data_IF_693069349419
#
_entry.id   IF_693069349419
#
_cell.length_a   1.000
_cell.length_b   1.000
_cell.length_c   1.000
_cell.angle_alpha   90.00
_cell.angle_beta   90.00
_cell.angle_gamma   90.00
#
_symmetry.space_group_name_H-M   'P 1'
#
loop_
_entity.id
_entity.type
_entity.pdbx_description
1 polymer ?
#
# COMPACT_ATOMS: atom_id res chain seq x y z
N UNK A 1 -5.83 -17.45 28.91
CA UNK A 1 -6.50 -16.14 27.38
C UNK A 1 -5.79 -16.39 26.06
N UNK A 2 -5.89 -17.47 25.42
CA UNK A 2 -5.03 -17.39 24.26
C UNK A 2 -6.17 -17.73 22.53
N UNK A 3 -6.74 -17.46 23.23
CA UNK A 3 -8.32 -17.59 21.70
C UNK A 3 -8.65 -16.67 20.77
N UNK A 4 -7.91 -15.01 21.02
CA UNK A 4 -7.83 -14.49 20.53
C UNK A 4 -7.19 -13.92 19.07
N UNK A 5 -6.29 -14.68 19.30
CA UNK A 5 -4.63 -14.16 18.19
C UNK A 5 -4.99 -15.72 16.77
N UNK A 6 -5.86 -16.27 17.11
CA UNK A 6 -6.13 -17.50 15.91
C UNK A 6 -6.83 -17.31 14.96
N UNK A 7 -7.58 -16.26 15.46
CA UNK A 7 -9.01 -15.87 14.29
C UNK A 7 -8.47 -15.00 13.24
N UNK A 8 -7.76 -13.86 13.70
CA UNK A 8 -6.91 -12.87 13.13
C UNK A 8 -6.17 -13.10 11.45
N UNK A 9 -5.40 -14.68 11.81
CA UNK A 9 -4.23 -14.97 10.69
C UNK A 9 -5.15 -15.35 9.40
N UNK A 10 -6.33 -15.96 9.92
CA UNK A 10 -6.83 -16.70 8.52
C UNK A 10 -8.00 -15.84 7.73
N UNK A 11 -8.23 -14.42 8.34
CA UNK A 11 -9.05 -13.60 7.82
C UNK A 11 -8.09 -12.65 6.91
N UNK A 12 -7.02 -12.49 6.91
CA UNK A 12 -5.75 -11.76 6.38
C UNK A 12 -5.63 -12.54 5.48
N UNK A 13 -5.41 -13.63 4.83
CA UNK A 13 -5.82 -14.79 3.86
C UNK A 13 -6.55 -14.69 3.11
N UNK A 14 -7.84 -15.13 3.75
CA UNK A 14 -9.21 -15.45 2.99
C UNK A 14 -9.36 -13.03 2.36
N UNK A 15 -9.24 -12.34 3.24
CA UNK A 15 -9.17 -11.15 2.57
C UNK A 15 -8.25 -11.02 1.33
N UNK A 16 -7.08 -11.28 0.68
CA UNK A 16 -6.22 -11.37 0.31
C UNK A 16 -6.36 -12.26 -0.98
N UNK A 17 -7.27 -13.33 -0.58
CA UNK A 17 -7.62 -14.71 -1.77
C UNK A 17 -9.19 -13.81 -2.25
N UNK A 18 -9.92 -12.96 -1.76
CA UNK A 18 -11.04 -12.25 -2.13
C UNK A 18 -10.29 -11.36 -3.02
N UNK A 19 -9.19 -10.50 -2.49
CA UNK A 19 -8.94 -9.65 -3.50
C UNK A 19 -8.40 -10.00 -4.92
N UNK A 20 -7.76 -10.88 -4.48
CA UNK A 20 -7.06 -11.60 -6.46
C UNK A 20 -8.28 -12.17 -6.75
N UNK A 21 -9.52 -12.64 -6.39
CA UNK A 21 -9.76 -12.96 -7.52
C UNK A 21 -10.97 -11.96 -8.36
N UNK A 22 -10.85 -10.39 -8.23
CA UNK A 22 -11.66 -9.18 -8.59
C UNK A 22 -10.40 -8.91 -9.60
N UNK A 23 -10.95 -8.04 -10.72
CA UNK A 23 -10.19 -7.42 -11.76
C UNK A 23 -9.24 -6.06 -10.97
N UNK A 24 -8.31 -6.05 -11.70
CA UNK A 24 -7.92 -4.53 -11.24
C UNK A 24 -8.56 -3.89 -11.71
N UNK A 25 -8.80 -2.42 -10.54
CA UNK A 25 -9.65 -1.61 -10.57
C UNK A 25 -10.81 -2.01 -9.82
N UNK A 26 -11.01 -3.07 -9.14
CA UNK A 26 -12.08 -3.51 -8.60
C UNK A 26 -13.57 -3.17 -9.02
N UNK A 27 -13.80 -3.77 -10.30
CA UNK A 27 -14.95 -3.08 -10.81
C UNK A 27 -15.27 -1.42 -10.85
N UNK A 28 -14.68 -0.73 -10.47
CA UNK A 28 -15.15 0.87 -10.67
C UNK A 28 -15.09 1.52 -8.46
N UNK A 29 -15.25 0.46 -7.98
CA UNK A 29 -14.95 0.67 -6.55
C UNK A 29 -13.86 0.84 -6.12
N UNK A 30 -13.73 2.10 -5.30
CA UNK A 30 -12.01 2.80 -4.81
C UNK A 30 -12.13 3.10 -3.67
N UNK A 31 -11.30 2.61 -2.82
CA UNK A 31 -11.50 2.75 -0.87
C UNK A 31 -10.32 4.22 -1.13
N UNK A 32 -10.82 5.25 -0.57
CA UNK A 32 -9.82 6.12 -0.08
C UNK A 32 -9.35 6.02 1.65
N UNK A 33 -7.90 5.72 1.68
CA UNK A 33 -8.59 5.32 3.13
C UNK A 33 -8.05 6.71 4.36
N UNK A 34 -8.22 7.68 4.02
CA UNK A 34 -8.53 8.81 5.02
C UNK A 34 -8.96 8.26 6.45
N UNK A 35 -8.90 7.38 7.18
CA UNK A 35 -9.70 7.21 8.34
C UNK A 35 -9.48 8.56 9.23
N UNK A 36 -8.31 8.65 9.34
CA UNK A 36 -7.75 10.11 10.23
C UNK A 36 -7.37 11.07 9.93
N UNK A 37 -7.48 11.63 8.43
CA UNK A 37 -6.70 12.24 8.14
C UNK A 37 -5.86 11.75 7.39
N UNK A 38 -5.31 12.47 6.40
CA UNK A 38 -4.41 12.15 5.64
C UNK A 38 -3.18 13.39 5.42
N UNK A 39 -1.46 12.60 5.81
CA UNK A 39 -0.83 13.73 5.80
C UNK A 39 -0.21 14.60 4.05
N UNK A 40 -0.30 13.08 3.52
CA UNK A 40 0.26 13.56 2.21
C UNK A 40 -0.79 13.24 1.06
N UNK A 41 -1.78 13.86 0.47
CA UNK A 41 -1.56 15.00 0.39
C UNK A 41 -2.34 16.08 1.70
N UNK A 42 -1.67 16.85 2.52
CA UNK A 42 -2.21 17.69 3.34
C UNK A 42 -3.80 17.98 3.75
N UNK A 43 -4.44 16.86 4.56
CA UNK A 43 -5.58 16.59 4.20
C UNK A 43 -6.35 16.42 5.59
N UNK A 44 -5.86 16.77 6.98
CA UNK A 44 -5.88 16.37 8.08
C UNK A 44 -7.11 16.12 8.98
N UNK A 45 -8.55 16.93 8.60
CA UNK A 45 -9.94 16.69 8.70
C UNK A 45 -10.46 15.61 8.10
N UNK A 46 -9.96 14.83 6.88
CA UNK A 46 -10.81 13.96 5.92
C UNK A 46 -11.03 12.66 6.69
N UNK A 47 -12.11 12.29 6.13
CA UNK A 47 -12.42 10.65 6.60
C UNK A 47 -12.24 9.74 5.03
N UNK A 48 -12.39 8.31 5.69
CA UNK A 48 -12.45 7.35 5.24
C UNK A 48 -13.45 7.10 3.80
N UNK A 49 -13.31 6.86 3.00
CA UNK A 49 -14.42 6.74 2.38
C UNK A 49 -14.40 5.54 0.92
N UNK A 50 -15.47 5.06 0.37
CA UNK A 50 -15.31 4.34 -0.24
C UNK A 50 -16.51 4.67 -1.93
N UNK A 51 -15.90 4.80 -2.99
CA UNK A 51 -16.73 5.09 -4.31
C UNK A 51 -16.99 4.42 -5.03
N UNK A 52 -17.91 4.85 -6.12
CA UNK A 52 -18.01 3.76 -7.07
C UNK A 52 -18.96 2.40 -7.30
N UNK A 53 -19.74 2.15 -5.63
CA UNK A 53 -20.51 0.96 -5.53
C UNK A 53 -21.56 1.29 -6.79
N UNK A 54 -21.90 -0.12 -7.57
CA UNK A 54 -22.73 -0.43 -8.26
C UNK A 54 -23.65 -1.49 -7.88
N UNK A 55 -24.65 -1.94 -8.32
CA UNK A 55 -25.08 -3.46 -7.97
C UNK A 55 -23.74 -4.24 -8.83
N UNK A 56 -23.56 -4.30 -9.23
CA UNK A 56 -22.31 -5.05 -10.00
C UNK A 56 -20.69 -5.47 -9.36
N UNK A 57 -20.53 -4.13 -8.68
CA UNK A 57 -19.24 -3.92 -8.09
C UNK A 57 -19.76 -4.39 -6.60
N UNK A 58 -20.99 -4.21 -6.25
CA UNK A 58 -20.81 -4.41 -4.56
C UNK A 58 -20.95 -6.23 -4.11
N UNK A 59 -19.43 -6.63 -5.24
CA UNK A 59 -19.25 -8.04 -4.28
C UNK A 59 -18.21 -7.87 -2.94
N UNK A 60 -18.03 -8.77 -2.18
CA UNK A 60 -16.85 -8.79 -1.47
C UNK A 60 -15.42 -9.13 -1.80
N UNK A 61 -15.49 -9.44 -3.23
CA UNK A 61 -13.71 -9.53 -4.06
C UNK A 61 -13.66 -8.28 -3.91
N UNK A 62 -14.80 -7.45 -4.95
CA UNK A 62 -14.15 -5.98 -5.45
C UNK A 62 -14.31 -5.02 -4.19
N UNK A 63 -14.62 -5.04 -3.07
CA UNK A 63 -14.63 -4.70 -1.82
C UNK A 63 -13.44 -4.62 -1.25
N UNK A 64 -12.89 -6.18 -1.33
CA UNK A 64 -11.60 -6.49 -0.60
C UNK A 64 -10.45 -5.42 -1.41
N UNK A 65 -10.30 -5.83 -3.12
CA UNK A 65 -9.48 -5.34 -4.20
C UNK A 65 -9.36 -3.72 -3.71
N UNK A 66 -10.38 -3.40 -4.12
CA UNK A 66 -10.23 -1.76 -3.43
C UNK A 66 -9.84 -1.33 -2.57
N UNK A 67 -9.77 -1.91 -1.29
CA UNK A 67 -9.37 -2.16 -0.20
C UNK A 67 -7.90 -1.89 -0.14
N UNK A 68 -7.12 -3.37 -0.96
CA UNK A 68 -6.15 -3.00 -1.62
C UNK A 68 -5.05 -1.83 -2.08
N UNK A 69 -5.98 -2.18 -3.15
CA UNK A 69 -5.90 -0.74 -4.02
C UNK A 69 -5.79 0.34 -3.34
N UNK A 70 -6.59 1.34 -2.80
CA UNK A 70 -6.63 1.94 -1.96
C UNK A 70 -5.41 2.59 -1.06
N UNK A 71 -5.11 1.30 -0.48
CA UNK A 71 -4.04 1.59 0.52
C UNK A 71 -2.35 1.99 -0.31
N UNK A 72 -2.47 0.94 -1.57
CA UNK A 72 -1.43 1.17 -2.37
C UNK A 72 -1.30 2.50 -3.00
N UNK A 73 -2.52 2.83 -3.65
CA UNK A 73 -2.71 4.43 -3.97
C UNK A 73 -2.16 5.71 -3.17
N UNK A 74 -2.77 5.51 -1.76
CA UNK A 74 -1.93 6.11 -0.65
C UNK A 74 -0.29 6.54 -0.66
N UNK A 75 0.26 5.21 -0.66
CA UNK A 75 1.37 5.33 -1.03
C UNK A 75 1.99 5.55 -2.14
N UNK A 76 1.50 5.21 -3.10
CA UNK A 76 2.13 6.01 -4.38
C UNK A 76 1.60 7.43 -4.41
N UNK A 77 0.76 8.01 -4.13
CA UNK A 77 0.96 9.58 -3.63
C UNK A 77 2.21 9.92 -3.38
N UNK A 78 2.44 9.24 -2.01
CA UNK A 78 4.14 9.62 -1.73
C UNK A 78 5.07 9.44 -2.59
N UNK A 79 5.64 8.40 -3.08
CA UNK A 79 6.19 8.36 -4.21
C UNK A 79 5.71 9.24 -5.64
N UNK A 80 4.59 9.75 -5.79
CA UNK A 80 4.56 10.76 -6.94
C UNK A 80 5.15 12.03 -6.26
N UNK A 81 4.88 12.19 -4.70
CA UNK A 81 5.54 13.82 -4.30
C UNK A 81 7.23 13.50 -4.22
N UNK A 82 7.48 12.55 -4.10
CA UNK A 82 9.03 12.11 -4.04
C UNK A 82 9.45 12.41 -5.74
N UNK A 83 9.11 12.08 -6.49
CA UNK A 83 9.50 12.37 -7.93
C UNK A 83 8.72 13.72 -8.45
N UNK A 84 7.94 14.11 -8.19
CA UNK A 84 7.84 15.75 -8.25
C UNK A 84 9.03 16.92 -7.44
N UNK A 85 9.46 16.24 -6.73
CA UNK A 85 11.21 16.85 -6.52
C UNK A 85 11.99 16.31 -7.01
N UNK A 86 12.20 15.15 -7.99
CA UNK A 86 13.38 15.09 -8.60
C UNK A 86 13.71 13.90 -8.52
N UNK A 87 13.06 12.67 -7.42
CA UNK A 87 13.77 11.40 -7.50
C UNK A 87 13.25 10.48 -8.46
N UNK A 88 14.09 9.86 -8.90
CA UNK A 88 13.94 8.36 -9.37
C UNK A 88 13.79 7.84 -9.14
N UNK A 89 12.66 6.97 -9.43
CA UNK A 89 12.39 5.59 -8.60
C UNK A 89 12.25 4.80 -9.42
N UNK A 90 13.11 3.66 -9.59
CA UNK A 90 13.56 2.70 -10.57
C UNK A 90 12.64 0.83 -9.38
N UNK A 91 12.36 0.83 -8.84
CA UNK A 91 11.89 0.07 -7.83
C UNK A 91 11.36 0.40 -6.36
N UNK A 92 10.37 -0.55 -5.88
CA UNK A 92 9.64 -0.31 -4.82
C UNK A 92 10.53 -1.30 -3.59
N UNK A 93 10.48 -0.91 -1.82
CA UNK A 93 10.40 -2.10 -1.13
C UNK A 93 9.67 -1.93 -0.19
N UNK A 94 8.63 -3.13 -0.58
CA UNK A 94 7.89 -3.64 0.90
C UNK A 94 8.15 -4.38 1.97
N UNK A 95 8.33 -2.92 2.86
CA UNK A 95 8.87 -4.00 4.35
C UNK A 95 7.16 -3.72 5.18
N UNK A 96 7.32 -4.33 6.69
CA UNK A 96 6.31 -4.51 7.38
C UNK A 96 5.35 -5.10 7.50
N UNK A 97 4.99 -5.60 8.39
CA UNK A 97 3.85 -6.85 8.17
C UNK A 97 2.73 -6.65 6.95
N UNK A 98 2.30 -5.66 6.60
CA UNK A 98 1.72 -5.67 5.42
C UNK A 98 2.61 -6.32 4.42
N UNK A 99 3.25 -6.30 4.14
CA UNK A 99 4.45 -7.23 3.02
C UNK A 99 4.28 -8.65 3.23
N UNK A 100 3.92 -9.14 3.91
CA UNK A 100 3.18 -10.59 3.98
C UNK A 100 1.40 -10.74 3.29
N UNK A 101 1.47 -10.21 2.79
CA UNK A 101 -0.16 -10.34 2.13
C UNK A 101 0.30 -10.57 1.03
N UNK A 102 0.10 -11.33 0.32
CA UNK A 102 0.11 -11.79 -0.78
C UNK A 102 -0.52 -10.82 -2.16
N UNK A 103 -2.07 -10.34 -1.65
CA UNK A 103 -2.39 -9.34 -2.50
C UNK A 103 -1.63 -8.07 -2.69
N UNK A 104 -1.07 -7.34 -1.63
CA UNK A 104 -0.34 -6.78 -1.49
C UNK A 104 0.85 -6.92 -2.51
N UNK A 105 1.71 -7.71 -2.64
CA UNK A 105 2.54 -8.16 -3.18
C UNK A 105 2.41 -8.21 -4.74
N UNK A 106 1.47 -8.32 -5.27
CA UNK A 106 1.13 -8.97 -6.52
C UNK A 106 0.19 -7.38 -6.69
N UNK A 107 -0.64 -7.14 -6.21
CA UNK A 107 -1.19 -6.09 -6.63
C UNK A 107 -0.07 -4.60 -6.69
N UNK A 108 0.62 -4.41 -5.99
CA UNK A 108 1.65 -3.19 -5.81
C UNK A 108 2.03 -2.91 -7.05
N UNK A 109 3.15 -3.89 -8.08
CA UNK A 109 3.88 -3.69 -9.24
C UNK A 109 2.46 -3.47 -10.04
N UNK A 110 1.08 -3.49 -9.80
CA UNK A 110 0.11 -2.81 -11.08
C UNK A 110 0.36 -1.38 -11.24
N UNK A 111 0.36 -1.04 -9.77
CA UNK A 111 0.01 0.41 -9.31
C UNK A 111 1.08 1.22 -9.57
N UNK A 112 2.16 1.15 -8.92
CA UNK A 112 3.49 1.41 -8.80
C UNK A 112 4.34 1.69 -10.33
N UNK A 113 4.10 0.60 -11.12
CA UNK A 113 4.93 0.49 -12.71
C UNK A 113 6.19 0.31 -12.65
N UNK A 114 6.55 -0.51 -11.44
CA UNK A 114 7.95 -0.52 -11.36
C UNK A 114 7.75 -1.92 -10.44
N UNK A 115 9.27 -2.73 -10.68
CA UNK A 115 9.28 -3.72 -9.78
C UNK A 115 9.13 -3.52 -8.11
N UNK A 116 8.59 -4.29 -7.20
CA UNK A 116 8.48 -4.54 -6.25
C UNK A 116 9.38 -5.40 -5.38
N UNK A 117 10.10 -5.58 -4.49
CA UNK A 117 11.21 -6.14 -3.79
C UNK A 117 10.39 -6.72 -2.75
N UNK A 118 10.36 -7.60 -1.91
CA UNK A 118 9.99 -8.30 -0.64
C UNK A 118 10.76 -8.80 0.10
N UNK A 119 11.72 -8.32 1.12
CA UNK A 119 12.91 -9.07 1.62
C UNK A 119 12.11 -9.56 2.45
N UNK A 120 12.66 -10.73 3.03
CA UNK A 120 12.86 -11.27 4.53
C UNK A 120 12.29 -10.90 5.19
N UNK A 121 10.93 -10.83 6.21
CA UNK A 121 10.78 -10.55 7.55
C UNK A 121 11.67 -10.18 8.58
N UNK A 122 11.54 -9.15 8.69
CA UNK A 122 12.44 -8.40 9.75
C UNK A 122 12.24 -6.71 10.17
N UNK A 123 13.58 -6.04 11.23
CA UNK A 123 12.76 -5.00 11.95
C UNK A 123 13.17 -3.90 11.33
N UNK A 124 13.57 -3.57 10.02
CA UNK A 124 13.99 -2.64 8.98
C UNK A 124 14.21 -1.10 9.01
N UNK A 125 12.92 -0.62 10.16
CA UNK A 125 13.08 0.45 10.71
C UNK A 125 14.14 0.51 11.76
N UNK A 126 14.38 -0.67 12.59
CA UNK A 126 15.75 -0.68 13.51
C UNK A 126 17.05 -0.61 12.67
N UNK A 127 16.93 -1.60 11.61
CA UNK A 127 18.23 -2.19 10.87
C UNK A 127 18.25 -0.89 10.33
N UNK A 128 17.88 0.19 9.42
CA UNK A 128 17.80 1.60 8.98
C UNK A 128 18.53 2.64 10.05
N UNK A 129 18.60 2.62 11.17
CA UNK A 129 18.74 3.21 12.34
C UNK A 129 20.15 2.59 12.51
N UNK A 130 20.06 1.82 13.14
CA UNK A 130 21.42 1.35 13.48
C UNK A 130 22.67 0.99 12.23
N UNK A 131 22.09 1.30 11.19
CA UNK A 131 22.83 1.04 9.82
C UNK A 131 23.77 2.91 9.84
N UNK A 132 22.61 3.71 9.82
CA UNK A 132 23.11 5.18 10.47
C UNK A 132 23.67 5.61 11.10
N UNK A 133 23.79 4.87 12.23
CA UNK A 133 24.85 5.27 13.59
C UNK A 133 25.99 4.54 13.21
N UNK A 134 26.50 3.23 12.50
CA UNK A 134 27.19 2.36 12.31
C UNK A 134 28.03 3.63 10.68
N UNK A 135 27.10 4.45 10.45
CA UNK A 135 27.80 5.24 9.14
C UNK A 135 28.73 6.54 9.79
N UNK A 136 27.74 6.93 10.78
CA UNK A 136 28.58 8.03 11.46
C UNK A 136 29.34 7.56 12.44
N UNK A 137 29.28 6.92 12.93
CA UNK A 137 30.49 6.20 14.10
C UNK A 137 32.20 5.66 13.26
N UNK A 138 31.77 5.32 11.51
CA UNK A 138 32.58 4.75 11.18
C UNK A 138 33.02 5.68 9.40
N UNK A 139 32.82 6.82 9.69
CA UNK A 139 32.85 7.47 8.59
C UNK A 139 32.26 6.97 7.02
N UNK A 140 32.35 5.88 7.19
CA UNK A 140 31.30 5.27 5.42
C UNK A 140 30.11 4.12 5.89
N UNK A 141 29.22 4.33 5.27
CA UNK A 141 27.77 3.26 4.87
C UNK A 141 28.02 2.10 5.03
N UNK A 142 27.85 1.51 6.21
CA UNK A 142 27.64 -0.12 5.68
C UNK A 142 26.71 -0.75 4.96
N UNK A 143 27.51 -1.72 4.15
CA UNK A 143 26.53 -2.41 2.86
C UNK A 143 26.04 -3.19 3.62
N UNK A 144 24.75 -3.32 3.87
CA UNK A 144 23.97 -4.62 4.39
C UNK A 144 23.31 -5.49 3.22
N UNK A 145 23.15 -6.62 2.73
CA UNK A 145 22.59 -7.01 2.19
C UNK A 145 21.14 -7.57 2.32
N UNK A 146 20.14 -7.22 1.54
CA UNK A 146 19.06 -8.04 1.26
C UNK A 146 18.61 -9.14 0.94
N UNK A 147 19.74 -10.53 1.52
CA UNK A 147 19.33 -11.70 0.86
C UNK A 147 18.30 -12.03 0.91
N UNK A 148 17.89 -13.27 -0.18
CA UNK A 148 16.40 -13.53 0.12
C UNK A 148 15.19 -12.60 -0.49
N UNK A 149 15.57 -11.66 -0.86
CA UNK A 149 14.48 -10.76 -1.24
C UNK A 149 13.80 -11.57 -2.53
N UNK A 150 12.50 -11.30 -2.90
CA UNK A 150 11.32 -11.92 -3.82
C UNK A 150 11.39 -10.68 -4.88
N UNK A 151 11.25 -11.03 -6.07
CA UNK A 151 10.96 -9.59 -6.62
C UNK A 151 9.49 -10.04 -7.31
N UNK A 152 8.46 -8.88 -7.64
CA UNK A 152 7.01 -8.99 -8.30
C UNK A 152 7.27 -8.04 -9.20
N UNK A 153 6.55 -8.47 -10.38
CA UNK A 153 6.60 -7.90 -11.60
C UNK A 153 4.94 -7.85 -12.00
N UNK A 154 4.58 -6.86 -12.58
CA UNK A 154 2.76 -6.95 -13.31
C UNK A 154 3.29 -5.51 -14.41
N UNK A 155 2.73 -6.14 -15.38
CA UNK A 155 1.75 -4.80 -16.09
C UNK A 155 0.85 -3.41 -15.45
N UNK A 156 1.90 -2.18 -15.31
CA UNK A 156 1.04 -1.37 -14.90
C UNK A 156 -0.52 -1.13 -15.38
N UNK A 157 -0.96 -0.91 -14.11
CA UNK A 157 -2.67 -0.70 -14.59
C UNK A 157 -3.53 0.98 -14.23
N UNK A 158 -3.04 1.80 -15.27
CA UNK A 158 -3.16 3.31 -14.78
C UNK A 158 -4.44 3.55 -14.69
N UNK A 159 -5.54 3.16 -14.65
CA UNK A 159 -7.04 2.82 -14.49
C UNK A 159 -6.86 2.50 -12.82
N UNK A 160 -6.33 1.75 -12.39
CA UNK A 160 -6.78 1.71 -10.78
C UNK A 160 -6.39 3.26 -10.36
N UNK A 161 -4.63 3.77 -10.64
CA UNK A 161 -4.55 5.00 -9.78
C UNK A 161 -5.37 6.54 -10.69
N UNK A 162 -5.69 6.03 -11.84
CA UNK A 162 -6.61 7.31 -12.46
C UNK A 162 -8.17 7.53 -11.90
N UNK A 163 -8.76 6.28 -11.52
CA UNK A 163 -10.26 6.06 -10.83
C UNK A 163 -9.83 6.82 -8.98
N UNK A 164 -8.65 6.19 -8.06
CA UNK A 164 -8.10 6.59 -7.27
C UNK A 164 -8.02 8.54 -7.03
N UNK A 165 -7.46 8.94 -7.99
CA UNK A 165 -6.97 9.92 -8.28
C UNK A 165 -8.10 10.91 -8.38
N UNK A 166 -9.17 10.66 -8.97
CA UNK A 166 -10.79 11.05 -8.93
C UNK A 166 -11.49 10.70 -7.91
N UNK A 167 -11.60 9.97 -7.54
CA UNK A 167 -12.18 9.51 -5.81
C UNK A 167 -11.76 10.41 -4.38
N UNK A 168 -10.40 10.19 -4.41
CA UNK A 168 -9.89 11.55 -3.53
C UNK A 168 -9.93 12.53 -3.59
N UNK A 169 -10.21 13.46 -4.69
CA UNK A 169 -11.02 14.76 -4.60
C UNK A 169 -12.28 14.93 -4.43
N UNK A 170 -12.94 14.02 -3.85
CA UNK A 170 -14.36 13.35 -3.19
C UNK A 170 -14.51 13.63 -2.23
N UNK A 171 -13.41 13.65 -1.29
CA UNK A 171 -13.15 12.92 -0.09
C UNK A 171 -13.71 13.84 1.02
N UNK A 172 -14.86 13.71 1.96
CA UNK A 172 -15.60 14.80 2.99
C UNK A 172 -14.48 15.04 3.92
N UNK A 173 -14.31 16.21 5.04
CA UNK A 173 -14.09 16.59 6.06
C UNK A 173 -15.05 16.16 7.05
N UNK A 174 -14.30 16.30 8.18
CA UNK A 174 -14.65 16.07 9.50
C UNK A 174 -15.34 17.29 9.70
N UNK A 175 -17.06 17.36 10.03
CA UNK A 175 -17.48 18.56 10.31
C UNK A 175 -16.63 18.81 12.22
N UNK A 176 -16.08 20.09 12.40
CA UNK A 176 -15.40 19.74 13.47
C UNK A 176 -16.62 20.23 14.62
N UNK A 177 -16.16 18.80 15.70
CA UNK A 177 -17.06 19.06 16.78
C UNK A 177 -16.63 20.55 17.51
#
# INVERSE_FOLDING_TARGET
MTGVQTCALPIFHELSDLALRAPSGAAGAVVVPYFEGERTPNKPDSTGALHGLTLASSTPENIARAAFEGVLCGLADGVDALKAQGATVNRIVLVGGGAKSRALQLIAPEIFGVPVIVPPAGEYVADGAARQAAWVLNGTMPKWNLDGSEQFEADFQPLVREQYLLAKELTVHRSKQ
#
